data_IF_887705899770
#
_entry.id   IF_887705899770
#
_cell.length_a   1.000
_cell.length_b   1.000
_cell.length_c   1.000
_cell.angle_alpha   90.00
_cell.angle_beta   90.00
_cell.angle_gamma   90.00
#
_symmetry.space_group_name_H-M   'P 1'
#
loop_
_entity.id
_entity.type
_entity.pdbx_description
1 polymer ?
#
# COMPACT_ATOMS: atom_id res chain seq x y z
N UNK A 1 4.17 12.78 6.43
CA UNK A 1 4.28 11.68 7.22
C UNK A 1 4.01 10.23 7.07
N UNK A 2 4.40 9.15 7.23
CA UNK A 2 3.69 8.09 7.29
C UNK A 2 2.47 7.99 7.69
N UNK A 3 1.98 7.07 7.03
CA UNK A 3 0.61 6.47 7.75
C UNK A 3 1.05 5.68 8.94
N UNK A 4 -0.32 5.97 9.54
CA UNK A 4 -0.17 5.11 11.16
C UNK A 4 -0.26 3.61 11.09
N UNK A 5 -0.46 3.03 10.15
CA UNK A 5 -0.77 1.41 10.68
C UNK A 5 0.75 0.64 9.69
N UNK A 6 1.92 1.92 9.52
CA UNK A 6 3.07 1.03 9.12
C UNK A 6 3.48 0.94 10.37
N UNK A 7 4.75 -0.13 10.23
CA UNK A 7 5.50 -0.48 11.05
C UNK A 7 6.17 0.85 12.08
N UNK A 8 6.54 0.97 13.13
CA UNK A 8 8.05 2.02 13.55
C UNK A 8 8.74 2.15 13.41
N UNK A 9 9.46 1.15 12.69
CA UNK A 9 10.52 1.08 11.48
C UNK A 9 10.62 1.82 10.26
N UNK A 10 9.53 2.10 9.93
CA UNK A 10 9.45 2.51 9.36
C UNK A 10 10.07 4.16 9.00
N UNK A 11 10.19 4.84 10.34
CA UNK A 11 10.66 6.13 10.68
C UNK A 11 11.89 5.87 10.67
N UNK A 12 12.70 4.75 10.35
CA UNK A 12 14.45 5.07 10.20
C UNK A 12 14.23 4.72 8.64
N UNK A 13 13.98 4.64 7.87
CA UNK A 13 14.16 5.08 6.51
C UNK A 13 15.06 6.16 5.88
N UNK A 14 16.16 6.15 5.52
CA UNK A 14 17.29 7.06 4.89
C UNK A 14 16.84 7.67 3.48
N UNK A 15 16.86 6.51 3.26
CA UNK A 15 16.97 6.36 1.58
C UNK A 15 15.72 7.51 0.77
N UNK A 16 15.61 8.40 0.28
CA UNK A 16 14.38 9.57 0.14
C UNK A 16 13.50 9.06 -0.78
N UNK A 17 13.60 7.70 -2.15
CA UNK A 17 12.91 6.87 -2.83
C UNK A 17 11.71 6.11 -1.87
N UNK A 18 12.67 5.12 -0.65
CA UNK A 18 11.88 4.41 0.14
C UNK A 18 11.14 5.39 0.80
N UNK A 19 11.39 6.66 1.27
CA UNK A 19 10.78 7.04 2.41
C UNK A 19 9.60 7.97 1.33
N UNK A 20 9.75 8.51 0.43
CA UNK A 20 8.50 8.53 -0.82
C UNK A 20 7.63 7.47 -1.27
N UNK A 21 7.92 6.00 -1.31
CA UNK A 21 6.99 5.55 -1.45
C UNK A 21 6.13 4.80 -0.14
N UNK A 22 7.12 4.39 1.19
CA UNK A 22 6.65 4.30 1.95
C UNK A 22 5.33 5.66 2.59
N UNK A 23 5.34 6.52 2.39
CA UNK A 23 4.63 7.81 2.78
C UNK A 23 3.21 7.30 1.44
N UNK A 24 3.31 7.08 0.46
CA UNK A 24 2.39 7.03 -0.63
C UNK A 24 1.56 5.01 -0.23
N UNK A 25 2.26 4.42 0.34
CA UNK A 25 1.00 3.76 0.83
C UNK A 25 -0.30 3.85 1.39
N UNK A 26 -0.90 3.22 0.62
CA UNK A 26 -2.37 3.50 1.08
C UNK A 26 -3.01 1.69 1.46
N UNK A 27 -3.64 1.91 2.68
CA UNK A 27 -4.41 0.93 2.95
C UNK A 27 -5.90 0.71 3.03
N UNK A 28 -6.74 -0.10 2.28
CA UNK A 28 -8.03 0.20 1.89
C UNK A 28 -8.97 -1.79 2.46
N UNK A 29 -9.92 -1.39 3.34
CA UNK A 29 -10.70 -3.00 3.50
C UNK A 29 -11.34 -3.27 1.78
N UNK A 30 -10.79 -4.27 1.33
CA UNK A 30 -11.68 -4.39 0.47
C UNK A 30 -12.08 -6.17 0.87
N UNK A 31 -14.04 -5.66 0.95
CA UNK A 31 -14.54 -7.06 1.11
C UNK A 31 -14.80 -8.04 -0.58
N UNK A 32 -14.79 -9.10 0.20
CA UNK A 32 -14.49 -10.51 -0.89
C UNK A 32 -15.92 -11.41 -0.54
N UNK A 33 -16.29 -11.68 -1.76
CA UNK A 33 -17.29 -12.90 -1.55
C UNK A 33 -16.75 -14.25 -1.21
N UNK A 34 -15.28 -14.48 -0.64
CA UNK A 34 -14.77 -15.24 -0.20
C UNK A 34 -14.27 -15.36 1.13
N UNK A 35 -14.81 -14.30 2.40
CA UNK A 35 -14.72 -13.95 3.35
C UNK A 35 -15.58 -13.56 3.66
N UNK A 36 -16.58 -13.50 4.74
CA UNK A 36 -17.35 -12.13 5.53
C UNK A 36 -16.32 -11.30 6.57
N UNK A 37 -14.98 -11.54 6.23
CA UNK A 37 -14.23 -10.07 7.06
C UNK A 37 -13.46 -9.74 6.03
N UNK A 38 -13.31 -8.39 5.67
CA UNK A 38 -12.80 -7.52 4.41
C UNK A 38 -11.14 -7.55 5.13
N UNK A 39 -10.48 -7.67 3.68
CA UNK A 39 -9.17 -8.05 3.86
C UNK A 39 -8.67 -6.25 4.14
N UNK A 40 -7.61 -6.57 4.58
CA UNK A 40 -6.60 -5.00 5.02
C UNK A 40 -5.88 -4.95 3.93
N UNK A 41 -6.19 -4.66 2.74
CA UNK A 41 -4.97 -4.26 1.64
C UNK A 41 -4.20 -3.29 1.42
N UNK A 42 -3.20 -3.61 1.83
CA UNK A 42 -2.15 -2.03 1.15
C UNK A 42 -1.34 -2.28 -0.34
N UNK A 43 -1.43 -1.32 -0.91
CA UNK A 43 -1.17 -1.14 -2.75
C UNK A 43 -0.28 1.13 -2.61
N UNK A 44 -0.17 0.81 -3.64
CA UNK A 44 0.82 2.21 -4.37
C UNK A 44 0.08 2.31 -5.20
N UNK A 45 -0.46 3.43 -5.77
CA UNK A 45 -1.10 4.06 -6.75
C UNK A 45 -0.15 5.26 -7.75
N UNK A 46 0.41 4.74 -8.28
CA UNK A 46 1.72 4.85 -9.58
C UNK A 46 0.41 5.83 -10.60
N UNK A 47 -0.17 5.65 -10.81
CA UNK A 47 -0.67 5.49 -11.94
C UNK A 47 -1.88 6.40 -12.27
N UNK A 48 -1.86 7.08 -13.11
CA UNK A 48 -3.71 8.11 -13.40
C UNK A 48 -3.86 8.00 -15.01
N UNK A 49 -5.05 7.34 -15.10
CA UNK A 49 -5.95 7.00 -16.18
C UNK A 49 -6.67 6.02 -16.15
N UNK A 50 -7.03 4.96 -17.36
CA UNK A 50 -8.38 5.03 -17.44
C UNK A 50 -8.28 3.38 -17.43
N UNK A 51 -7.42 2.66 -17.84
CA UNK A 51 -7.15 1.30 -17.47
C UNK A 51 -6.24 0.92 -15.90
N UNK A 52 -6.78 0.28 -15.46
CA UNK A 52 -6.33 0.39 -13.90
C UNK A 52 -4.78 -1.34 -14.48
N UNK A 53 -3.63 -1.06 -14.02
CA UNK A 53 -2.91 -2.39 -13.86
C UNK A 53 -2.48 -2.43 -12.59
N UNK A 54 -2.73 -3.83 -12.48
CA UNK A 54 -2.66 -4.29 -10.80
C UNK A 54 -1.19 -5.01 -11.04
N UNK A 55 -0.21 -4.98 -10.72
CA UNK A 55 1.07 -5.18 -10.19
C UNK A 55 0.96 -6.13 -9.14
N UNK A 56 1.18 -7.60 -8.90
CA UNK A 56 1.18 -8.71 -7.67
C UNK A 56 2.90 -8.69 -7.54
N UNK A 57 3.47 -8.49 -6.72
CA UNK A 57 4.38 -9.33 -6.14
C UNK A 57 4.52 -11.04 -6.39
N UNK A 58 5.58 -11.75 -7.17
CA UNK A 58 5.77 -12.83 -7.06
C UNK A 58 6.28 -13.12 -5.77
N UNK A 59 6.25 -14.62 -5.18
CA UNK A 59 7.25 -14.75 -3.98
C UNK A 59 8.33 -14.94 -4.65
#
# INVERSE_FOLDING_TARGET
MFPDFLPSNTQQLVESTSIVLAQSIQRQAISTPLSPQAIATTYVNQGKGGTPILLLHGF
#
